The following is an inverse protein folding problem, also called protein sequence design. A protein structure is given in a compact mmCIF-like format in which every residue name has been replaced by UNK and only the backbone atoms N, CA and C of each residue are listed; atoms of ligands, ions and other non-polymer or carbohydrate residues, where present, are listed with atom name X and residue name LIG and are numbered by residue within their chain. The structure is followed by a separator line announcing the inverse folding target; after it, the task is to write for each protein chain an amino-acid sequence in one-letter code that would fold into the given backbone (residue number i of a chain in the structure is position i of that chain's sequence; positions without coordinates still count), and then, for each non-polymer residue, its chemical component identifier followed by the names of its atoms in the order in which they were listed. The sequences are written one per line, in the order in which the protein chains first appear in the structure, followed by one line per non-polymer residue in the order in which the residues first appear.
data_IF_509801328040
#
_entry.id   IF_509801328040
#
_cell.length_a   1.000
_cell.length_b   1.000
_cell.length_c   1.000
_cell.angle_alpha   90.00
_cell.angle_beta   90.00
_cell.angle_gamma   90.00
#
_symmetry.space_group_name_H-M   'P 1'
#
loop_
_entity.id
_entity.type
_entity.pdbx_description
1 polymer ?
#
# COMPACT_ATOMS: atom_id res chain seq x y z
N UNK A 1 5.04 27.09 9.31
CA UNK A 1 4.32 25.85 10.08
C UNK A 1 4.76 25.00 10.47
N UNK A 2 5.26 24.43 11.57
CA UNK A 2 5.94 23.42 11.88
C UNK A 2 5.68 22.04 11.11
N UNK A 3 6.37 21.30 10.19
CA UNK A 3 6.25 19.77 9.97
C UNK A 3 6.62 18.77 11.22
N UNK A 4 5.20 18.72 11.69
CA UNK A 4 5.57 17.32 12.50
C UNK A 4 6.42 16.37 12.13
N UNK A 5 7.98 16.28 12.33
CA UNK A 5 8.58 14.71 12.35
C UNK A 5 8.27 13.63 13.22
N UNK A 6 7.05 13.60 11.96
CA UNK A 6 6.18 11.92 12.88
C UNK A 6 6.72 11.29 11.67
N UNK A 7 7.48 9.87 11.25
CA UNK A 7 7.48 8.96 10.78
C UNK A 7 5.80 8.43 10.47
N UNK A 8 6.00 8.47 8.90
CA UNK A 8 4.93 8.05 8.08
C UNK A 8 4.50 6.43 8.99
N UNK A 9 2.92 6.43 9.63
CA UNK A 9 2.61 4.75 9.72
C UNK A 9 2.65 3.65 8.91
N UNK A 10 3.39 2.80 9.42
CA UNK A 10 3.49 1.90 8.21
C UNK A 10 2.48 0.40 8.46
N UNK A 11 1.91 0.34 7.90
CA UNK A 11 0.78 -1.21 7.45
C UNK A 11 1.08 -2.09 6.77
N UNK A 12 1.31 -3.42 7.05
CA UNK A 12 1.74 -4.69 6.38
C UNK A 12 -0.21 -5.61 6.19
N UNK A 13 0.05 -5.25 4.68
CA UNK A 13 -1.41 -6.05 4.16
C UNK A 13 -1.43 -7.36 3.28
N UNK A 14 -2.25 -8.23 3.80
CA UNK A 14 -2.11 -9.55 3.07
C UNK A 14 -3.58 -9.12 2.65
N UNK A 15 -3.76 -9.59 1.16
CA UNK A 15 -4.84 -9.97 0.55
C UNK A 15 -5.09 -8.67 -0.24
N UNK A 16 -4.21 -7.79 -0.79
CA UNK A 16 -4.23 -6.31 -1.36
C UNK A 16 -4.81 -6.17 -2.68
N UNK A 17 -4.78 -7.43 -3.48
CA UNK A 17 -5.10 -7.70 -4.93
C UNK A 17 -6.18 -7.24 -5.67
N UNK A 18 -7.49 -7.34 -4.54
CA UNK A 18 -8.89 -7.22 -5.01
C UNK A 18 -10.00 -7.00 -3.55
N UNK A 19 -10.82 -6.32 -3.98
CA UNK A 19 -12.48 -6.12 -2.81
C UNK A 19 -11.89 -5.15 -1.89
N UNK A 20 -12.03 -5.96 -0.80
CA UNK A 20 -11.72 -5.27 0.73
C UNK A 20 -10.24 -4.84 0.44
N UNK A 21 -9.26 -5.58 0.37
CA UNK A 21 -7.65 -5.68 0.60
C UNK A 21 -7.54 -4.49 -0.32
N UNK A 22 -8.24 -4.30 -1.52
CA UNK A 22 -7.87 -3.07 -2.40
C UNK A 22 -8.05 -1.30 -1.95
N UNK A 23 -9.66 -1.71 -1.46
CA UNK A 23 -9.83 -0.62 -0.67
C UNK A 23 -9.00 0.27 0.50
N UNK A 24 -8.70 -1.44 1.10
CA UNK A 24 -7.80 -0.82 2.35
C UNK A 24 -6.58 -0.19 1.99
N UNK A 25 -5.90 -0.40 0.96
CA UNK A 25 -4.74 0.23 0.28
C UNK A 25 -4.77 1.31 0.10
N UNK A 26 -6.03 2.07 -1.33
CA UNK A 26 -6.45 2.94 -1.22
C UNK A 26 -6.59 3.62 -0.17
N UNK A 27 -7.47 3.60 0.76
CA UNK A 27 -7.96 4.45 2.00
C UNK A 27 -6.85 4.73 3.18
N UNK A 28 -5.69 4.09 3.26
CA UNK A 28 -4.50 4.20 3.92
C UNK A 28 -3.58 4.77 3.09
N UNK A 29 -3.11 4.53 1.97
CA UNK A 29 -2.08 5.70 1.55
C UNK A 29 -2.78 6.95 1.29
N UNK A 30 -3.99 7.16 0.75
CA UNK A 30 -4.50 8.73 0.23
C UNK A 30 -4.60 8.97 2.35
N UNK A 31 -4.17 8.54 3.31
CA UNK A 31 -4.48 9.08 4.79
C UNK A 31 -2.37 9.16 5.01
N UNK A 32 -1.12 9.22 4.00
CA UNK A 32 -0.42 9.45 4.50
C UNK A 32 0.16 8.13 4.95
N UNK A 33 -0.36 6.76 4.92
CA UNK A 33 0.31 5.69 5.49
C UNK A 33 1.48 5.08 4.54
N UNK A 34 3.03 4.27 4.59
CA UNK A 34 3.06 3.66 3.85
C UNK A 34 2.45 2.18 3.99
N UNK A 35 2.17 1.84 2.94
CA UNK A 35 1.25 0.32 3.11
C UNK A 35 2.02 -0.47 2.33
N UNK A 36 2.14 -1.44 3.17
CA UNK A 36 3.20 -2.76 2.48
C UNK A 36 1.90 -4.44 2.15
N UNK A 37 2.42 -4.31 0.69
CA UNK A 37 1.37 -6.01 0.33
C UNK A 37 1.98 -6.85 0.35
N UNK A 38 1.45 -7.75 0.80
CA UNK A 38 1.87 -9.12 0.35
C UNK A 38 0.72 -10.17 -0.60
N UNK A 39 1.63 -10.88 -1.93
CA UNK A 39 0.38 -11.62 -1.98
C UNK A 39 1.13 -12.50 -2.83
N UNK A 40 0.09 -13.75 -3.35
CA UNK A 40 0.83 -14.88 -4.27
C UNK A 40 1.27 -14.52 -5.32
N UNK A 41 0.06 -13.33 -5.97
CA UNK A 41 0.36 -12.95 -7.49
C UNK A 41 1.49 -11.38 -7.77
N UNK A 42 1.90 -11.64 -8.46
CA UNK A 42 2.98 -10.17 -8.82
C UNK A 42 2.23 -8.66 -8.91
N UNK A 43 2.83 -7.84 -8.78
CA UNK A 43 2.22 -6.73 -8.82
C UNK A 43 1.92 -6.83 -10.47
N UNK A 44 0.56 -6.12 -10.84
CA UNK A 44 -0.05 -5.89 -12.14
C UNK A 44 0.82 -5.27 -12.59
N UNK A 45 1.26 -5.18 -14.07
CA UNK A 45 1.72 -3.87 -14.59
C UNK A 45 1.00 -2.92 -14.79
N UNK A 46 0.03 -2.81 -15.28
CA UNK A 46 -1.46 -2.43 -14.96
C UNK A 46 -2.02 -1.62 -13.94
N UNK A 47 -1.54 -2.26 -12.50
CA UNK A 47 -1.89 -1.32 -11.50
C UNK A 47 -2.03 0.36 -11.58
N UNK A 48 -2.80 1.17 -11.43
CA UNK A 48 -2.70 2.87 -11.15
C UNK A 48 -1.98 3.06 -9.97
N UNK A 49 -1.88 2.09 -9.23
CA UNK A 49 -1.10 2.30 -7.88
C UNK A 49 0.30 2.67 -8.15
N UNK A 50 1.14 3.90 -8.08
CA UNK A 50 2.02 3.92 -8.21
C UNK A 50 3.11 3.65 -7.22
N UNK A 51 2.95 3.49 -5.75
CA UNK A 51 3.71 3.29 -4.98
C UNK A 51 3.88 1.90 -5.13
N UNK A 52 2.69 1.04 -5.88
CA UNK A 52 2.51 -0.51 -5.36
C UNK A 52 3.84 -0.94 -5.57
N UNK A 53 4.26 -1.06 -6.62
CA UNK A 53 5.86 -1.41 -7.37
C UNK A 53 6.81 -1.56 -6.24
N UNK A 54 6.80 -0.64 -5.57
CA UNK A 54 8.23 -1.18 -4.54
C UNK A 54 7.38 -0.91 -2.83
N UNK A 55 6.22 -1.40 -2.88
CA UNK A 55 5.89 -1.37 -1.85
C UNK A 55 5.33 -2.60 -1.72
N UNK A 56 5.10 -3.77 -2.80
CA UNK A 56 5.03 -4.99 -2.90
C UNK A 56 5.91 -6.12 -3.02
N UNK A 57 5.31 -7.48 -2.17
CA UNK A 57 6.11 -8.66 -1.65
C UNK A 57 5.31 -9.75 -2.18
N UNK A 58 5.96 -9.95 -3.50
CA UNK A 58 5.19 -11.55 -3.90
C UNK A 58 5.49 -12.53 -2.79
N UNK A 59 5.21 -13.47 -2.27
CA UNK A 59 5.37 -14.61 -1.45
C UNK A 59 4.77 -15.79 -2.13
#
# INVERSE_FOLDING_TARGET
MSASNQSPRIMLLTGASRGIGHATVKRFSSAGWRVITCSRHAFPEQCPWAAGPEDHIQV
#
